data_IF_293871809279
#
_entry.id   IF_293871809279
#
_cell.length_a   1.000
_cell.length_b   1.000
_cell.length_c   1.000
_cell.angle_alpha   90.00
_cell.angle_beta   90.00
_cell.angle_gamma   90.00
#
_symmetry.space_group_name_H-M   'P 1'
#
loop_
_entity.id
_entity.type
_entity.pdbx_description
1 polymer ?
#
# COMPACT_ATOMS: atom_id res chain seq x y z
N UNK A 1 -50.36 3.97 -18.31
CA UNK A 1 -49.71 3.05 -17.73
C UNK A 1 -48.81 2.92 -16.76
N UNK A 2 -48.69 1.94 -15.49
CA UNK A 2 -47.28 1.81 -14.60
C UNK A 2 -46.63 0.84 -14.64
N UNK A 3 -45.83 0.71 -14.38
CA UNK A 3 -44.38 -0.28 -13.44
C UNK A 3 -43.81 -1.07 -14.72
N UNK A 4 -42.89 -1.75 -13.83
CA UNK A 4 -41.22 -1.71 -14.35
C UNK A 4 -40.81 -2.82 -14.42
N UNK A 5 -39.35 -3.07 -14.85
CA UNK A 5 -38.24 -3.76 -14.81
C UNK A 5 -36.97 -3.17 -15.29
N UNK A 6 -36.34 -3.01 -13.85
CA UNK A 6 -35.26 -3.64 -13.78
C UNK A 6 -33.75 -3.09 -14.50
N UNK A 7 -32.95 -2.04 -13.83
CA UNK A 7 -31.17 -2.02 -14.12
C UNK A 7 -30.63 -3.03 -13.55
N UNK A 8 -29.63 -3.33 -14.09
CA UNK A 8 -28.30 -4.20 -13.87
C UNK A 8 -27.60 -3.26 -13.92
N UNK A 9 -26.69 -2.42 -12.67
CA UNK A 9 -24.96 -2.42 -12.56
C UNK A 9 -24.26 -3.06 -12.74
N UNK A 10 -23.33 -3.24 -13.32
CA UNK A 10 -22.23 -4.24 -12.67
C UNK A 10 -21.29 -3.29 -12.36
N UNK A 11 -21.09 -3.54 -11.07
CA UNK A 11 -20.12 -3.06 -10.18
C UNK A 11 -18.53 -3.62 -10.71
N UNK A 12 -17.69 -3.18 -11.20
CA UNK A 12 -16.34 -3.22 -11.20
C UNK A 12 -15.61 -2.92 -9.97
N UNK A 13 -16.15 -3.71 -9.02
CA UNK A 13 -14.81 -3.69 -7.52
C UNK A 13 -14.19 -4.91 -7.36
N UNK A 14 -12.70 -4.40 -7.40
CA UNK A 14 -11.91 -5.56 -7.21
C UNK A 14 -10.71 -4.68 -6.20
N UNK A 15 -10.85 -4.92 -5.40
CA UNK A 15 -10.26 -4.99 -3.97
C UNK A 15 -8.70 -4.23 -3.97
N UNK A 16 -9.01 -2.74 -3.39
CA UNK A 16 -8.25 -2.33 -2.42
C UNK A 16 -8.34 -3.01 -0.99
N UNK A 17 -7.40 -3.72 -0.45
CA UNK A 17 -7.52 -4.09 1.11
C UNK A 17 -6.51 -3.19 1.83
N UNK A 18 -6.29 -2.16 2.15
CA UNK A 18 -5.24 -1.51 2.99
C UNK A 18 -6.00 -0.34 3.72
N UNK A 19 -7.41 0.58 3.14
CA UNK A 19 -6.96 2.27 3.51
C UNK A 19 -8.83 2.39 3.55
N UNK A 20 -9.81 1.70 2.70
CA UNK A 20 -11.18 1.95 2.78
C UNK A 20 -12.14 1.40 3.19
N UNK A 21 -12.29 1.34 4.14
CA UNK A 21 -13.72 0.89 5.05
C UNK A 21 -14.30 2.32 6.01
N UNK A 22 -13.57 3.47 5.96
CA UNK A 22 -14.37 4.32 6.89
C UNK A 22 -15.04 5.28 6.50
N UNK A 23 -15.75 4.68 5.33
CA UNK A 23 -17.03 5.55 4.51
C UNK A 23 -17.92 5.03 3.92
N UNK A 24 -18.27 3.81 4.51
CA UNK A 24 -19.58 3.49 3.88
C UNK A 24 -20.75 3.02 5.63
N UNK A 25 -20.63 4.25 6.41
CA UNK A 25 -21.79 4.12 7.60
C UNK A 25 -23.13 3.98 7.11
N UNK A 26 -23.68 3.32 7.14
CA UNK A 26 -25.16 3.31 6.70
C UNK A 26 -25.99 1.92 6.22
N UNK A 27 -25.76 1.22 7.48
CA UNK A 27 -26.44 0.36 7.57
C UNK A 27 -25.82 -0.52 8.72
N UNK A 28 -26.56 -0.59 10.46
CA UNK A 28 -26.10 -1.22 11.46
C UNK A 28 -25.76 -2.70 11.07
N UNK A 29 -24.65 -2.71 11.45
CA UNK A 29 -23.78 -4.76 10.84
C UNK A 29 -23.49 -4.66 12.54
N UNK A 30 -24.18 -5.63 13.50
CA UNK A 30 -23.72 -5.55 14.27
C UNK A 30 -21.88 -6.26 14.84
N UNK A 31 -21.61 -6.81 13.15
CA UNK A 31 -20.27 -8.04 13.34
C UNK A 31 -19.07 -6.92 13.18
N UNK A 32 -19.41 -5.70 12.64
CA UNK A 32 -18.35 -4.65 12.73
C UNK A 32 -17.50 -4.15 13.57
N UNK A 33 -18.92 -3.72 14.86
CA UNK A 33 -18.44 -2.82 16.00
C UNK A 33 -17.93 -4.32 17.18
N UNK A 34 -18.16 -5.48 17.23
CA UNK A 34 -17.55 -6.77 17.90
C UNK A 34 -16.67 -6.81 17.57
N UNK A 35 -15.55 -6.46 16.00
CA UNK A 35 -14.23 -6.89 15.79
C UNK A 35 -13.29 -5.38 16.32
N UNK A 36 -13.88 -4.29 16.07
CA UNK A 36 -13.75 -3.09 16.37
C UNK A 36 -13.51 -3.44 18.53
N UNK A 37 -14.28 -3.98 18.81
CA UNK A 37 -14.23 -3.91 20.21
C UNK A 37 -12.96 -4.77 20.79
N UNK A 38 -13.04 -5.94 20.25
CA UNK A 38 -11.58 -6.88 20.56
C UNK A 38 -10.19 -6.25 20.17
N UNK A 39 -10.22 -5.41 19.45
CA UNK A 39 -9.22 -4.98 18.67
C UNK A 39 -8.31 -3.46 19.14
N UNK A 40 -9.36 -2.88 19.96
CA UNK A 40 -9.14 -1.52 20.44
C UNK A 40 -9.63 -1.32 22.08
N UNK A 41 -10.28 -2.06 22.95
CA UNK A 41 -10.63 -1.99 24.05
C UNK A 41 -9.08 -2.24 25.19
N UNK A 42 -8.53 -0.81 24.97
CA UNK A 42 -8.24 -0.46 26.64
C UNK A 42 -7.36 -0.94 27.41
N UNK A 43 -6.12 -0.28 27.19
CA UNK A 43 -6.11 0.42 28.64
C UNK A 43 -4.80 1.45 28.64
N UNK A 44 -4.81 3.11 28.22
CA UNK A 44 -3.98 4.00 27.89
C UNK A 44 -3.43 4.36 28.79
N UNK A 45 -3.27 4.56 30.47
CA UNK A 45 -3.07 5.24 31.51
C UNK A 45 -2.63 4.87 32.59
N UNK A 46 -1.03 3.89 32.09
CA UNK A 46 -0.49 2.98 33.15
C UNK A 46 0.98 3.20 32.13
N UNK A 47 1.94 3.44 32.92
CA UNK A 47 3.39 3.17 32.97
C UNK A 47 3.96 2.08 32.48
N UNK A 48 4.15 1.51 30.98
CA UNK A 48 4.42 0.38 30.90
C UNK A 48 5.68 -0.29 30.85
N UNK A 49 5.09 -1.24 31.73
CA UNK A 49 6.70 -2.48 32.27
C UNK A 49 6.96 -3.26 31.03
N UNK A 50 8.23 -3.58 30.84
CA UNK A 50 8.71 -4.40 29.79
C UNK A 50 7.96 -5.77 29.48
N UNK A 51 7.38 -6.61 30.89
CA UNK A 51 6.46 -7.55 29.99
C UNK A 51 4.88 -6.76 29.37
N UNK A 52 4.87 -5.65 29.67
CA UNK A 52 3.60 -5.13 28.61
C UNK A 52 3.80 -4.87 27.25
N UNK A 53 4.90 -4.62 27.01
CA UNK A 53 5.90 -4.94 25.84
C UNK A 53 5.50 -5.53 25.03
N UNK A 54 6.12 -6.71 25.72
CA UNK A 54 6.65 -8.06 25.22
C UNK A 54 5.14 -9.41 25.20
N UNK A 55 4.00 -8.53 26.10
CA UNK A 55 2.77 -9.29 25.46
C UNK A 55 2.13 -8.43 24.35
N UNK A 56 2.19 -6.95 24.11
CA UNK A 56 1.58 -6.18 23.25
C UNK A 56 2.43 -7.06 21.48
N UNK A 57 3.71 -7.37 21.92
CA UNK A 57 4.30 -8.06 20.62
C UNK A 57 4.44 -9.11 20.25
N UNK A 58 3.29 -9.96 20.93
CA UNK A 58 3.28 -11.20 21.04
C UNK A 58 1.42 -11.18 20.65
N UNK A 59 0.75 -10.23 20.98
CA UNK A 59 -0.51 -10.66 20.44
C UNK A 59 -0.74 -9.78 19.09
N UNK A 60 0.46 -8.91 18.67
CA UNK A 60 0.60 -8.71 17.30
C UNK A 60 0.59 -9.65 16.10
N UNK A 61 1.74 -10.24 16.87
CA UNK A 61 2.29 -11.61 16.37
C UNK A 61 0.79 -12.40 15.95
N UNK A 62 -0.08 -13.00 17.03
CA UNK A 62 -1.04 -13.83 17.10
C UNK A 62 -1.72 -13.09 15.65
N UNK A 63 -2.05 -11.34 16.26
CA UNK A 63 -2.81 -10.84 14.80
C UNK A 63 -2.80 -10.75 13.92
N UNK A 64 -1.56 -11.13 13.16
CA UNK A 64 -0.63 -11.21 12.02
C UNK A 64 -0.90 -12.60 11.29
N UNK A 65 -0.69 -13.56 12.32
CA UNK A 65 -1.43 -14.37 11.85
C UNK A 65 -2.67 -15.12 11.47
N UNK A 66 -3.29 -14.51 12.41
CA UNK A 66 -4.71 -14.44 11.81
C UNK A 66 -5.10 -14.15 10.65
N UNK A 67 -4.65 -12.76 10.62
CA UNK A 67 -4.75 -12.37 9.07
C UNK A 67 -4.43 -12.88 8.04
N UNK A 68 -3.25 -13.44 7.97
CA UNK A 68 -3.17 -14.33 7.22
C UNK A 68 -3.77 -15.84 6.85
N UNK A 69 -4.20 -16.00 7.71
CA UNK A 69 -4.88 -17.48 7.93
C UNK A 69 -6.55 -17.11 6.89
N UNK A 70 -7.03 -16.19 7.72
CA UNK A 70 -8.00 -15.08 7.13
C UNK A 70 -7.50 -14.31 5.54
N UNK A 71 -6.74 -14.19 5.57
CA UNK A 71 -6.40 -14.23 3.43
C UNK A 71 -6.42 -15.40 2.96
N UNK A 72 -5.96 -16.22 3.99
CA UNK A 72 -5.47 -17.91 3.17
C UNK A 72 -6.97 -18.59 2.86
N UNK A 73 -7.70 -18.84 3.82
CA UNK A 73 -9.41 -18.67 3.85
C UNK A 73 -10.38 -17.98 3.17
N UNK A 74 -9.64 -16.66 2.74
CA UNK A 74 -9.95 -15.98 1.63
C UNK A 74 -10.41 -16.19 0.05
N UNK A 75 -8.49 -16.55 0.16
CA UNK A 75 -8.01 -17.72 -1.33
C UNK A 75 -8.98 -18.48 -1.41
N UNK A 76 -8.93 -19.51 -0.36
CA UNK A 76 -9.55 -20.93 -0.02
C UNK A 76 -10.85 -21.00 -1.04
N UNK A 77 -11.83 -19.36 -0.06
CA UNK A 77 -12.94 -19.54 -0.44
C UNK A 77 -13.29 -19.10 -2.09
N UNK A 78 -12.56 -17.73 -2.07
CA UNK A 78 -12.72 -17.33 -3.58
C UNK A 78 -12.41 -18.56 -4.36
N UNK A 79 -11.42 -19.45 -4.51
CA UNK A 79 -11.20 -20.63 -4.87
C UNK A 79 -12.19 -21.65 -5.09
N UNK A 80 -13.39 -22.01 -3.97
CA UNK A 80 -14.54 -22.78 -3.83
C UNK A 80 -15.58 -22.28 -4.56
N UNK A 81 -15.73 -20.83 -4.73
CA UNK A 81 -16.92 -19.86 -5.20
C UNK A 81 -16.24 -20.32 -6.49
N UNK A 82 -15.33 -19.92 -7.32
CA UNK A 82 -14.90 -19.84 -8.33
C UNK A 82 -14.80 -21.65 -9.09
N UNK A 83 -14.68 -22.30 -8.23
CA UNK A 83 -15.16 -23.78 -8.37
C UNK A 83 -17.04 -24.41 -9.07
N UNK A 84 -17.61 -23.34 -8.03
CA UNK A 84 -18.99 -23.72 -8.21
C UNK A 84 -19.63 -22.79 -9.40
N UNK A 85 -18.63 -22.15 -10.00
CA UNK A 85 -19.06 -20.55 -11.10
C UNK A 85 -18.65 -21.61 -12.33
N UNK A 86 -17.99 -21.90 -12.38
CA UNK A 86 -17.24 -23.09 -13.71
C UNK A 86 -16.95 -24.49 -13.70
N UNK A 87 -18.39 -25.29 -13.69
CA UNK A 87 -17.94 -26.95 -13.13
C UNK A 87 -16.57 -27.68 -13.90
N UNK A 88 -16.10 -27.08 -14.58
CA UNK A 88 -15.10 -27.59 -15.24
C UNK A 88 -13.58 -27.33 -15.28
N UNK A 89 -13.42 -26.69 -14.20
CA UNK A 89 -12.01 -26.18 -13.54
C UNK A 89 -11.96 -26.87 -12.01
N UNK A 90 -11.25 -28.23 -12.53
CA UNK A 90 -10.79 -28.52 -10.95
C UNK A 90 -9.53 -28.26 -11.57
N UNK A 91 -8.74 -27.78 -10.15
CA UNK A 91 -7.57 -27.91 -10.43
C UNK A 91 -6.60 -28.55 -9.00
N UNK A 92 -5.32 -29.14 -9.31
CA UNK A 92 -4.73 -29.24 -8.56
C UNK A 92 -4.45 -31.26 -7.78
N UNK A 93 -4.49 -31.67 -8.59
CA UNK A 93 -3.79 -33.53 -7.99
C UNK A 93 -2.55 -32.93 -7.88
N UNK A 94 -2.79 -33.56 -6.87
CA UNK A 94 -0.94 -33.43 -6.01
C UNK A 94 -0.82 -34.68 -6.47
N UNK A 95 0.67 -34.56 -7.23
CA UNK A 95 1.05 -35.64 -8.25
C UNK A 95 1.70 -37.06 -7.82
N UNK A 96 0.87 -38.01 -7.48
CA UNK A 96 1.38 -39.12 -8.50
C UNK A 96 1.87 -39.35 -9.75
N UNK A 97 2.70 -39.82 -10.19
CA UNK A 97 2.53 -39.60 -11.90
C UNK A 97 2.29 -41.26 -12.10
N UNK A 98 0.97 -41.69 -12.88
CA UNK A 98 0.44 -42.34 -12.83
C UNK A 98 0.58 -42.51 -14.49
N UNK A 99 0.66 -43.38 -15.30
CA UNK A 99 0.92 -43.60 -16.81
C UNK A 99 -0.44 -43.81 -17.14
N UNK A 100 -1.32 -42.23 -17.85
CA UNK A 100 -1.80 -41.70 -18.54
C UNK A 100 -2.14 -42.27 -20.23
N UNK A 101 -3.40 -42.18 -20.79
CA UNK A 101 -3.33 -43.08 -22.33
C UNK A 101 -2.80 -42.45 -23.26
N UNK A 102 -1.86 -41.72 -24.19
CA UNK A 102 -1.72 -41.32 -25.33
C UNK A 102 -3.19 -40.16 -25.73
N UNK A 103 -3.84 -40.45 -25.84
CA UNK A 103 -5.46 -39.59 -26.40
C UNK A 103 -5.67 -39.01 -25.49
N UNK A 104 -5.74 -39.40 -23.70
CA UNK A 104 -5.76 -38.22 -23.09
C UNK A 104 -5.49 -37.58 -23.15
N UNK A 105 -3.67 -37.69 -22.83
CA UNK A 105 -2.65 -36.73 -22.56
C UNK A 105 -2.63 -35.83 -23.92
N UNK A 106 -3.19 -36.03 -24.95
CA UNK A 106 -3.03 -35.42 -26.54
C UNK A 106 -4.45 -33.89 -26.43
N UNK A 107 -5.57 -34.48 -25.92
CA UNK A 107 -6.60 -33.88 -25.63
C UNK A 107 -5.89 -32.77 -24.28
N UNK A 108 -6.02 -33.11 -23.43
CA UNK A 108 -5.56 -32.70 -21.89
C UNK A 108 -4.60 -31.45 -22.30
N UNK A 109 -3.33 -31.77 -23.08
CA UNK A 109 -2.67 -30.84 -23.97
C UNK A 109 -2.91 -29.57 -24.75
N UNK A 110 -3.99 -30.03 -25.53
CA UNK A 110 -4.25 -29.26 -26.64
C UNK A 110 -5.51 -28.14 -25.36
N UNK A 111 -5.73 -28.59 -24.34
CA UNK A 111 -6.62 -27.50 -23.45
C UNK A 111 -5.87 -26.92 -22.93
N UNK A 112 -4.79 -27.45 -22.35
CA UNK A 112 -3.77 -26.72 -21.58
C UNK A 112 -2.92 -25.77 -22.30
N UNK A 113 -2.79 -25.70 -24.08
CA UNK A 113 -2.18 -24.78 -24.55
C UNK A 113 -3.35 -23.96 -24.57
N UNK A 114 -5.03 -23.98 -24.70
CA UNK A 114 -5.86 -22.99 -25.16
C UNK A 114 -5.90 -22.24 -23.99
N UNK A 115 -5.89 -22.68 -22.54
CA UNK A 115 -5.93 -22.20 -21.59
C UNK A 115 -4.72 -21.33 -21.35
N UNK A 116 -3.47 -21.49 -21.30
CA UNK A 116 -2.13 -20.91 -21.30
C UNK A 116 -2.30 -19.54 -21.95
N UNK A 117 -2.52 -19.63 -23.40
CA UNK A 117 -2.74 -18.35 -24.29
C UNK A 117 -3.91 -17.59 -23.90
N UNK A 118 -5.19 -17.88 -23.63
CA UNK A 118 -6.03 -16.86 -23.29
C UNK A 118 -5.93 -16.27 -21.62
N UNK A 119 -5.17 -17.25 -20.57
CA UNK A 119 -4.29 -16.46 -20.02
C UNK A 119 -3.14 -15.32 -19.86
N UNK A 120 -2.43 -16.09 -20.53
CA UNK A 120 -1.09 -14.85 -20.97
C UNK A 120 -2.08 -13.57 -21.78
N UNK A 121 -2.78 -13.95 -22.71
CA UNK A 121 -3.37 -13.02 -23.48
C UNK A 121 -3.83 -11.88 -22.26
N UNK A 122 -4.68 -12.41 -21.12
CA UNK A 122 -5.37 -11.19 -20.06
C UNK A 122 -4.18 -10.37 -19.24
N UNK A 123 -2.82 -11.20 -19.11
CA UNK A 123 -1.60 -10.10 -18.48
C UNK A 123 -1.03 -9.40 -19.49
N UNK A 124 -1.13 -9.87 -20.55
CA UNK A 124 -1.08 -8.74 -21.31
C UNK A 124 -1.50 -7.34 -21.66
N UNK A 125 -2.87 -7.99 -22.04
CA UNK A 125 -4.13 -6.26 -21.60
C UNK A 125 -3.91 -5.45 -20.48
N UNK A 126 -3.57 -6.48 -19.59
CA UNK A 126 -3.67 -5.58 -18.07
C UNK A 126 -2.75 -4.76 -18.41
N UNK A 127 -1.35 -5.11 -18.63
CA UNK A 127 -0.18 -4.97 -18.64
C UNK A 127 -0.35 -3.40 -19.65
N UNK A 128 -0.67 -3.48 -21.43
CA UNK A 128 -1.19 -3.10 -21.98
C UNK A 128 -1.19 -1.37 -21.42
N UNK A 129 -2.53 -1.93 -20.83
CA UNK A 129 -3.48 -1.27 -19.88
C UNK A 129 -2.77 0.17 -19.22
N UNK A 130 -1.95 -0.56 -18.46
CA UNK A 130 -1.12 0.06 -17.46
C UNK A 130 -0.16 0.93 -18.02
N UNK A 131 0.46 0.71 -18.95
CA UNK A 131 1.32 1.45 -20.14
C UNK A 131 0.79 2.69 -20.93
N UNK A 132 -0.18 2.26 -21.00
CA UNK A 132 -1.16 3.50 -22.00
C UNK A 132 -1.65 4.28 -20.56
N UNK A 133 -2.18 4.15 -19.52
CA UNK A 133 -2.37 5.21 -17.99
C UNK A 133 -0.71 5.40 -17.78
N UNK A 134 0.12 5.05 -18.41
CA UNK A 134 1.26 6.40 -17.68
C UNK A 134 1.77 7.11 -19.20
N UNK A 135 1.71 6.53 -20.18
CA UNK A 135 1.53 7.61 -21.78
C UNK A 135 1.43 8.39 -21.90
N UNK A 136 -0.61 8.49 -21.03
CA UNK A 136 -1.76 9.52 -21.67
C UNK A 136 -1.60 10.12 -20.53
N UNK A 137 -0.44 9.81 -19.39
CA UNK A 137 0.08 11.28 -18.12
C UNK A 137 1.40 11.45 -18.59
N UNK A 138 1.83 11.32 -19.87
CA UNK A 138 2.99 12.16 -20.84
C UNK A 138 4.17 11.16 -20.80
N UNK A 139 4.57 10.19 -20.02
CA UNK A 139 5.81 9.28 -19.63
C UNK A 139 5.57 8.68 -21.49
N UNK A 140 7.29 8.26 -21.70
CA UNK A 140 7.48 7.79 -22.69
C UNK A 140 6.74 6.33 -22.91
N UNK A 141 6.94 5.45 -23.66
CA UNK A 141 6.45 4.11 -24.13
C UNK A 141 7.45 3.15 -23.18
N UNK A 142 8.81 3.66 -23.46
CA UNK A 142 10.06 2.42 -23.03
C UNK A 142 10.03 2.85 -21.34
N UNK A 143 9.91 4.27 -20.70
CA UNK A 143 9.25 4.54 -19.04
C UNK A 143 8.26 3.94 -18.52
N UNK A 144 7.33 4.25 -19.49
CA UNK A 144 5.85 3.24 -19.13
C UNK A 144 6.11 1.71 -18.84
N UNK A 145 6.57 1.32 -19.94
CA UNK A 145 6.77 -0.15 -20.13
C UNK A 145 7.59 -0.47 -18.77
N UNK A 146 8.99 0.35 -18.53
CA UNK A 146 9.73 -0.07 -17.26
C UNK A 146 8.76 0.14 -16.04
N UNK A 147 8.38 1.50 -15.76
CA UNK A 147 7.53 1.45 -14.51
C UNK A 147 6.92 0.08 -14.19
N UNK A 148 5.98 -0.26 -14.97
CA UNK A 148 5.35 -1.70 -14.86
C UNK A 148 5.63 -3.18 -14.37
N UNK A 149 6.89 -2.60 -15.12
CA UNK A 149 7.91 -4.08 -15.09
C UNK A 149 8.66 -4.18 -13.52
N UNK A 150 8.76 -2.52 -13.16
CA UNK A 150 9.62 -2.52 -12.03
C UNK A 150 8.91 -2.63 -10.88
N UNK A 151 7.40 -2.32 -11.01
CA UNK A 151 6.18 -2.69 -10.00
C UNK A 151 6.19 -4.09 -9.38
N UNK A 152 6.43 -4.52 -10.52
CA UNK A 152 6.39 -6.11 -10.21
C UNK A 152 7.87 -6.80 -9.45
N UNK A 153 8.60 -6.51 -9.38
CA UNK A 153 10.06 -6.30 -8.88
C UNK A 153 10.46 -6.28 -7.78
N UNK A 154 9.70 -5.11 -7.54
CA UNK A 154 9.70 -4.10 -5.62
C UNK A 154 9.73 -5.17 -5.19
N UNK A 155 8.49 -5.63 -4.51
CA UNK A 155 8.36 -6.86 -3.75
C UNK A 155 8.96 -7.80 -3.55
N UNK A 156 9.58 -8.26 -4.70
CA UNK A 156 10.41 -9.28 -4.80
C UNK A 156 12.19 -8.92 -4.34
N UNK A 157 12.73 -7.58 -4.66
CA UNK A 157 13.79 -6.93 -4.18
C UNK A 157 12.90 -7.16 -2.17
N UNK A 158 12.24 -6.28 -2.03
CA UNK A 158 11.88 -6.06 -0.45
C UNK A 158 12.17 -7.13 0.37
N UNK A 159 11.28 -9.21 -0.22
CA UNK A 159 11.52 -10.12 0.21
C UNK A 159 12.96 -10.34 0.57
N UNK A 160 13.49 -10.09 -0.78
CA UNK A 160 14.94 -10.40 -0.65
C UNK A 160 15.85 -9.70 0.75
N UNK A 161 15.54 -8.57 0.75
CA UNK A 161 15.99 -7.55 1.58
C UNK A 161 15.84 -7.98 3.33
N UNK A 162 14.38 -8.04 3.12
CA UNK A 162 13.64 -8.70 4.36
C UNK A 162 14.69 -10.11 4.97
N UNK A 163 14.36 -11.23 3.99
CA UNK A 163 15.28 -12.25 4.17
C UNK A 163 16.02 -12.54 4.70
N UNK A 164 17.74 -11.33 3.90
CA UNK A 164 18.53 -11.12 4.32
C UNK A 164 18.96 -10.68 5.83
N UNK A 165 17.63 -9.77 5.79
CA UNK A 165 18.20 -8.97 7.16
C UNK A 165 18.17 -9.77 8.34
N UNK A 166 16.85 -10.70 8.10
CA UNK A 166 16.36 -11.39 9.28
C UNK A 166 17.44 -12.57 9.41
N UNK A 167 18.20 -13.15 8.55
CA UNK A 167 19.26 -14.11 8.39
C UNK A 167 20.80 -13.65 9.10
N UNK A 168 20.73 -12.23 8.73
CA UNK A 168 21.79 -12.07 9.53
C UNK A 168 22.37 -11.82 11.24
N UNK A 169 23.49 -12.18 11.39
CA UNK A 169 23.82 -12.91 12.37
C UNK A 169 24.15 -11.24 13.40
N UNK A 170 24.71 -10.51 12.84
CA UNK A 170 25.40 -8.86 13.51
C UNK A 170 24.14 -8.15 13.50
N UNK A 171 23.46 -7.58 13.93
CA UNK A 171 22.15 -6.27 13.14
C UNK A 171 22.84 -5.24 13.86
N UNK A 172 23.91 -5.11 14.26
CA UNK A 172 24.62 -4.25 14.27
C UNK A 172 25.70 -3.76 13.35
N UNK A 173 25.68 -4.34 12.36
CA UNK A 173 26.80 -3.74 11.20
C UNK A 173 26.45 -3.55 10.41
N UNK A 174 27.28 -2.83 9.55
CA UNK A 174 27.25 -2.03 8.41
C UNK A 174 26.04 -2.38 7.65
N UNK A 175 25.83 -3.89 6.98
CA UNK A 175 25.33 -4.51 6.35
C UNK A 175 24.06 -4.25 6.85
N UNK A 176 24.02 -5.01 7.99
CA UNK A 176 21.97 -4.77 9.18
C UNK A 176 22.11 -2.70 8.57
N UNK A 177 22.83 -2.06 8.49
CA UNK A 177 22.47 -0.44 8.15
C UNK A 177 21.75 -0.36 7.30
N UNK A 178 22.54 -0.79 6.07
CA UNK A 178 22.24 -0.67 4.81
C UNK A 178 20.78 -1.60 4.20
N UNK A 179 20.83 -2.66 4.52
CA UNK A 179 19.39 -3.70 4.60
C UNK A 179 18.05 -2.51 5.44
N UNK A 180 18.53 -2.59 6.43
CA UNK A 180 17.40 -1.24 7.13
C UNK A 180 17.16 -0.43 6.47
N UNK A 181 17.99 0.63 5.68
CA UNK A 181 17.76 1.66 5.07
C UNK A 181 16.94 1.18 3.01
N UNK A 182 18.04 0.24 2.90
CA UNK A 182 16.74 -0.42 1.83
C UNK A 182 15.49 -0.78 2.03
N UNK A 183 15.10 -1.76 3.23
CA UNK A 183 13.88 -1.74 3.74
C UNK A 183 12.61 -1.12 3.70
N UNK A 184 13.06 0.47 4.79
CA UNK A 184 12.24 1.57 4.59
C UNK A 184 12.37 2.36 3.07
N UNK A 185 13.19 2.23 2.08
CA UNK A 185 13.27 2.69 0.94
C UNK A 185 11.77 1.69 -0.27
N UNK A 186 12.21 0.60 0.24
CA UNK A 186 11.35 -0.48 -0.35
C UNK A 186 10.18 -0.65 -0.27
N UNK A 187 9.41 -0.58 1.31
CA UNK A 187 8.14 -0.31 1.87
C UNK A 187 7.19 0.57 0.83
N UNK A 188 8.08 1.48 0.63
CA UNK A 188 6.94 2.54 -0.28
C UNK A 188 7.45 2.73 -1.58
N UNK A 189 6.67 1.73 -2.62
CA UNK A 189 6.95 2.39 -4.15
C UNK A 189 7.51 3.47 -5.08
N UNK A 190 6.51 4.73 -4.38
CA UNK A 190 6.67 5.90 -4.23
C UNK A 190 8.53 6.41 -4.45
N UNK A 191 9.14 5.62 -3.05
CA UNK A 191 10.25 6.04 -2.74
C UNK A 191 11.47 5.54 -3.72
N UNK A 192 11.42 4.15 -4.31
CA UNK A 192 11.97 3.81 -5.25
C UNK A 192 12.21 4.54 -6.33
N UNK A 193 10.89 4.62 -6.95
CA UNK A 193 10.37 5.78 -8.27
C UNK A 193 10.75 7.12 -8.05
N UNK A 194 10.88 7.50 -6.85
CA UNK A 194 11.74 8.89 -6.59
C UNK A 194 12.91 8.74 -6.38
N UNK A 195 13.73 8.10 -6.82
CA UNK A 195 15.41 7.66 -7.09
C UNK A 195 15.68 7.16 -8.32
N UNK A 196 14.22 7.02 -9.06
CA UNK A 196 15.08 6.04 -10.50
C UNK A 196 14.07 6.93 -11.31
N UNK A 197 13.31 7.85 -10.70
CA UNK A 197 13.07 8.89 -12.22
C UNK A 197 13.20 10.36 -11.81
N UNK A 198 13.34 10.72 -13.38
CA UNK A 198 13.81 11.90 -12.85
C UNK A 198 12.64 12.91 -12.78
N UNK A 199 12.67 14.02 -11.83
CA UNK A 199 11.66 15.19 -11.41
C UNK A 199 10.46 15.11 -12.11
N UNK A 200 10.50 15.21 -14.05
CA UNK A 200 9.07 15.32 -14.55
C UNK A 200 8.47 14.17 -14.92
N UNK A 201 9.34 12.76 -14.68
CA UNK A 201 8.83 11.75 -14.79
C UNK A 201 7.92 10.96 -13.52
N UNK A 202 8.65 11.31 -12.81
CA UNK A 202 7.67 10.89 -11.10
C UNK A 202 7.32 11.95 -10.75
N UNK A 203 6.51 13.02 -11.32
CA UNK A 203 5.27 14.03 -11.37
C UNK A 203 4.22 13.22 -11.88
N UNK A 204 4.61 13.17 -13.44
CA UNK A 204 3.68 12.38 -14.57
C UNK A 204 3.53 10.68 -13.46
N UNK A 205 4.12 10.47 -12.90
CA UNK A 205 4.24 8.84 -12.44
C UNK A 205 2.90 8.72 -11.11
N UNK A 206 3.07 10.11 -10.37
CA UNK A 206 1.84 10.61 -9.31
C UNK A 206 0.51 10.32 -10.22
N UNK A 207 0.70 11.91 -11.63
CA UNK A 207 -0.52 12.20 -12.03
C UNK A 207 -1.49 10.58 -12.66
N UNK A 208 -0.68 10.14 -12.95
CA UNK A 208 -0.83 8.45 -13.60
C UNK A 208 -1.58 7.76 -12.42
N UNK A 209 -1.00 7.94 -11.31
CA UNK A 209 -1.63 7.00 -10.63
C UNK A 209 -2.77 7.30 -9.06
N UNK A 210 -3.05 9.02 -9.54
CA UNK A 210 -3.70 9.09 -8.20
C UNK A 210 -2.78 9.18 -7.25
N UNK A 211 -1.67 9.82 -7.27
CA UNK A 211 -0.54 9.52 -6.38
C UNK A 211 -0.95 11.61 -5.77
N UNK A 212 -1.14 11.42 -4.43
CA UNK A 212 -1.19 13.03 -4.05
C UNK A 212 0.49 13.51 -4.03
N UNK A 213 0.72 14.47 -4.73
CA UNK A 213 1.93 15.22 -5.17
C UNK A 213 2.04 16.43 -3.78
N UNK A 214 1.30 16.68 -2.56
CA UNK A 214 1.28 16.58 -0.85
C UNK A 214 0.56 16.02 -0.37
N UNK A 215 1.26 16.31 1.23
CA UNK A 215 0.80 15.56 2.23
C UNK A 215 -0.64 16.73 2.90
N UNK A 216 -1.50 15.95 2.72
CA UNK A 216 -2.63 17.12 3.52
C UNK A 216 -3.02 16.76 5.23
N UNK A 217 -2.94 17.94 5.85
CA UNK A 217 -2.78 17.19 7.75
C UNK A 217 -4.23 17.22 7.57
N UNK A 218 -4.73 16.03 8.39
CA UNK A 218 -5.76 15.46 8.98
C UNK A 218 -5.95 16.13 10.25
N UNK A 219 -4.92 16.04 11.14
CA UNK A 219 -5.52 16.53 12.48
C UNK A 219 -4.50 17.30 13.31
N UNK A 220 -4.40 17.98 13.90
CA UNK A 220 -3.41 18.42 15.15
C UNK A 220 -4.00 18.20 16.33
N UNK A 221 -2.29 18.71 16.56
CA UNK A 221 -3.02 19.26 18.49
C UNK A 221 -2.72 20.30 19.12
N UNK A 222 -3.79 20.68 19.57
CA UNK A 222 -3.78 22.02 19.85
C UNK A 222 -2.74 22.64 20.44
N UNK A 223 -2.22 22.20 21.65
CA UNK A 223 -0.63 22.41 22.33
C UNK A 223 0.82 22.19 21.51
N UNK A 224 0.56 21.94 20.42
CA UNK A 224 1.57 21.18 19.89
C UNK A 224 2.49 22.21 18.50
N UNK A 225 3.61 22.21 18.56
CA UNK A 225 4.63 23.46 17.62
C UNK A 225 3.91 23.60 16.51
N UNK A 226 3.27 22.95 15.66
CA UNK A 226 2.97 23.06 14.56
C UNK A 226 1.36 23.75 14.58
N UNK A 227 0.65 23.35 15.36
CA UNK A 227 -0.48 24.32 15.76
C UNK A 227 0.14 25.90 15.75
N UNK A 228 0.73 26.13 16.96
CA UNK A 228 1.48 27.27 17.26
C UNK A 228 2.08 28.33 16.30
N UNK A 229 2.71 27.36 15.50
CA UNK A 229 3.25 27.99 14.24
C UNK A 229 2.10 28.63 12.97
N UNK A 230 1.16 28.19 13.18
CA UNK A 230 -0.55 28.39 12.20
C UNK A 230 -0.58 27.76 11.17
N UNK A 231 -0.40 26.43 11.35
CA UNK A 231 -0.84 25.09 10.82
C UNK A 231 -2.44 24.25 11.09
N UNK A 232 -3.44 23.98 10.02
CA UNK A 232 -4.13 23.90 10.28
C UNK A 232 -4.74 22.79 10.24
N UNK A 233 -5.93 22.00 10.22
CA UNK A 233 -6.03 20.93 9.85
C UNK A 233 -6.71 21.12 7.91
N UNK A 234 -6.90 20.22 7.05
CA UNK A 234 -6.95 20.52 6.06
C UNK A 234 -5.66 21.09 5.15
N UNK A 235 -5.01 21.86 5.62
CA UNK A 235 -3.55 22.61 5.03
C UNK A 235 -2.64 21.41 4.47
N UNK A 236 -2.22 21.71 3.17
CA UNK A 236 -1.34 20.89 2.65
C UNK A 236 0.11 21.00 2.63
N UNK A 237 1.08 20.16 3.03
CA UNK A 237 2.10 20.42 3.20
C UNK A 237 3.42 19.78 1.83
N UNK A 238 4.04 20.52 1.06
CA UNK A 238 4.44 20.78 -0.02
C UNK A 238 6.01 19.72 0.13
N UNK A 239 6.50 21.04 1.10
CA UNK A 239 7.80 20.88 1.21
C UNK A 239 8.38 21.28 2.60
N UNK A 240 9.35 20.46 3.25
CA UNK A 240 9.86 20.16 4.62
C UNK A 240 11.41 20.32 4.43
N UNK A 241 11.91 21.53 5.37
CA UNK A 241 13.43 21.49 4.91
C UNK A 241 13.91 21.69 3.69
N UNK A 242 13.36 22.40 2.66
CA UNK A 242 13.19 21.78 1.18
C UNK A 242 13.09 20.73 0.73
N UNK A 243 13.06 19.74 1.27
CA UNK A 243 12.48 18.08 0.38
C UNK A 243 10.73 18.49 0.70
N UNK A 244 10.88 17.36 -0.55
CA UNK A 244 9.40 17.20 -0.85
C UNK A 244 8.86 16.41 0.01
N UNK A 245 7.56 16.60 0.52
CA UNK A 245 6.93 15.65 1.66
C UNK A 245 5.50 15.35 0.55
N UNK A 246 5.47 14.06 0.78
CA UNK A 246 4.01 13.08 -0.35
C UNK A 246 3.51 12.95 0.75
N UNK A 247 4.00 12.12 1.76
CA UNK A 247 3.11 11.31 2.82
C UNK A 247 3.58 11.60 4.40
N UNK A 248 2.99 10.93 5.66
CA UNK A 248 3.39 11.14 6.82
C UNK A 248 4.58 10.64 7.09
N UNK A 249 5.06 9.49 6.22
CA UNK A 249 6.53 9.51 6.73
C UNK A 249 7.28 9.85 6.29
N UNK A 250 7.67 10.42 4.98
CA UNK A 250 8.57 11.60 4.86
C UNK A 250 8.71 12.59 5.53
N UNK A 251 7.52 13.23 6.24
CA UNK A 251 7.89 14.40 7.06
C UNK A 251 8.55 13.96 8.50
N UNK A 252 8.03 12.72 8.81
CA UNK A 252 8.87 12.00 10.28
C UNK A 252 9.79 11.92 10.09
N UNK A 253 10.70 11.52 8.96
CA UNK A 253 12.11 10.75 8.39
C UNK A 253 12.75 12.46 8.54
N UNK A 254 12.24 13.38 7.84
CA UNK A 254 12.63 14.52 7.82
C UNK A 254 12.71 15.69 8.94
N UNK A 255 11.46 15.37 9.61
CA UNK A 255 11.61 15.88 11.39
C UNK A 255 12.86 15.11 12.10
N UNK A 256 13.06 14.19 12.14
CA UNK A 256 14.66 13.49 13.01
C UNK A 256 15.82 13.64 12.27
N UNK A 257 15.88 14.23 10.76
CA UNK A 257 17.28 14.72 10.89
C UNK A 257 17.35 16.02 11.14
N UNK A 258 16.75 16.97 11.09
CA UNK A 258 16.62 18.14 12.13
C UNK A 258 17.38 18.32 13.41
N UNK A 259 18.79 19.27 13.70
CA UNK A 259 18.91 19.55 15.01
C UNK A 259 17.62 20.24 15.68
N UNK A 260 17.59 20.10 17.18
CA UNK A 260 16.41 20.54 17.88
C UNK A 260 17.06 22.01 18.24
N UNK A 261 15.76 22.89 18.73
CA UNK A 261 15.94 24.25 18.65
C UNK A 261 16.55 25.06 17.30
N UNK A 262 16.34 24.45 16.78
CA UNK A 262 15.94 25.27 14.89
C UNK A 262 14.61 25.54 14.38
N UNK A 263 14.78 26.71 13.54
CA UNK A 263 13.28 26.66 12.89
C UNK A 263 13.55 26.37 11.22
N UNK A 264 12.60 25.15 10.39
CA UNK A 264 12.74 24.96 8.98
C UNK A 264 11.66 26.00 8.41
N UNK A 265 11.92 26.08 7.20
CA UNK A 265 10.54 26.59 6.33
C UNK A 265 10.35 25.26 6.03
N UNK A 266 8.93 25.33 5.94
CA UNK A 266 7.86 24.63 5.27
C UNK A 266 7.05 25.45 4.42
N UNK A 267 7.40 24.72 3.19
CA UNK A 267 5.93 25.20 2.04
C UNK A 267 5.16 24.50 2.23
N UNK A 268 3.43 25.60 2.78
CA UNK A 268 2.50 24.70 2.52
C UNK A 268 1.24 25.24 1.69
N UNK A 269 -0.07 24.71 1.40
CA UNK A 269 -1.03 25.37 0.49
C UNK A 269 -2.07 25.38 1.39
N UNK A 270 -2.56 26.57 1.96
CA UNK A 270 -3.94 26.20 2.99
C UNK A 270 -4.83 25.88 2.33
N UNK A 271 -5.99 25.44 2.95
CA UNK A 271 -7.12 24.89 2.11
C UNK A 271 -7.79 25.84 1.62
N UNK A 272 -8.08 25.28 0.29
CA UNK A 272 -9.13 26.29 -0.68
C UNK A 272 -8.53 27.04 -1.56
N UNK A 273 -6.77 27.82 -0.59
CA UNK A 273 -5.86 28.21 -1.90
C UNK A 273 -5.07 28.06 -2.70
N UNK A 274 -4.84 28.12 -3.98
CA UNK A 274 -4.22 28.01 -5.13
C UNK A 274 -2.46 28.10 -5.09
N UNK A 275 -2.66 29.51 -3.99
CA UNK A 275 -0.95 29.61 -3.54
C UNK A 275 -0.59 28.84 -2.14
N UNK A 276 0.97 29.10 -2.97
CA UNK A 276 2.02 28.38 -1.32
C UNK A 276 2.90 29.17 -0.72
N UNK A 277 2.82 29.02 0.84
CA UNK A 277 3.05 30.06 1.65
C UNK A 277 4.04 29.21 2.33
N UNK A 278 5.02 30.10 2.56
CA UNK A 278 6.04 29.56 3.45
C UNK A 278 6.04 29.86 4.95
N UNK A 279 5.68 28.71 6.12
CA UNK A 279 5.92 29.41 7.24
C UNK A 279 7.07 28.51 7.45
N UNK A 280 7.58 29.03 9.30
CA UNK A 280 8.41 28.06 10.03
C UNK A 280 8.04 27.67 11.15
N UNK A 281 8.42 26.18 11.29
CA UNK A 281 8.28 25.22 12.43
C UNK A 281 9.47 24.71 13.44
N UNK A 282 9.42 25.17 14.51
CA UNK A 282 10.07 24.61 15.68
C UNK A 282 10.67 23.06 15.15
N UNK A 283 11.65 22.32 15.27
CA UNK A 283 12.21 21.41 14.99
C UNK A 283 12.34 20.79 16.56
N UNK A 284 11.46 19.23 15.97
CA UNK A 284 10.73 18.59 16.66
C UNK A 284 9.42 18.25 16.26
N UNK A 285 8.86 17.17 17.36
CA UNK A 285 7.68 16.73 17.18
C UNK A 285 6.72 17.55 17.17
N UNK A 286 6.16 17.52 15.71
CA UNK A 286 5.28 19.25 15.02
C UNK A 286 3.58 18.79 15.90
N UNK A 287 3.10 17.18 16.20
CA UNK A 287 1.42 16.90 16.98
C UNK A 287 0.75 16.90 15.52
N UNK A 288 1.51 16.98 14.13
CA UNK A 288 0.66 16.38 13.05
C UNK A 288 -0.05 14.80 12.90
N UNK A 289 -1.07 14.78 13.19
CA UNK A 289 -2.14 13.24 12.73
C UNK A 289 -2.46 13.65 11.05
N UNK A 290 -2.54 12.09 10.77
CA UNK A 290 -2.91 11.40 9.50
C UNK A 290 -4.58 11.52 9.30
#
# INVERSE_FOLDING_TARGET
>A
MKLPRRAIPVAVSLLLVGAAVAHWAGSENPTSSALQQSLFSNNTDAPLSPGDLTARVQQLEESLEQTLKIQGQLLELVNDLSEHLDPESTYGDVRQASLESPVEQEQANRRRRARDHASGNRFERIRENQIRQFTDAGLSYERAAYIVDRQERIPYEQMQFSYEYQHLQDKRSKRAKELQEKLQTYSNPHRVFEQELNREEYDQYLDATGGRTEFQIGGLLESAPAYEAGLRSGDKIIRYNNQRVFHMGDLRTQVYQVPPGTSVPVEIQRQGSSSTETIYLPAGPLGIRH
#
